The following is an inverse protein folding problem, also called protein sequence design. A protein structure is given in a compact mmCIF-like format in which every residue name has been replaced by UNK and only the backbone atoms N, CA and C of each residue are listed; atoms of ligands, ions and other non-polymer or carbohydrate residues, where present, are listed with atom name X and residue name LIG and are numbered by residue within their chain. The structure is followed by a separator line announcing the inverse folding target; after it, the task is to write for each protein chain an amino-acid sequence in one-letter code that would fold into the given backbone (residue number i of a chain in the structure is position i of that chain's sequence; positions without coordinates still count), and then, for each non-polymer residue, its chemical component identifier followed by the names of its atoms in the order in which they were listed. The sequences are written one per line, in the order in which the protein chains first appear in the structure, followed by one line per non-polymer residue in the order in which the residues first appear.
data_IF_112593079848
#
_entry.id   IF_112593079848
#
_cell.length_a   1.000
_cell.length_b   1.000
_cell.length_c   1.000
_cell.angle_alpha   90.00
_cell.angle_beta   90.00
_cell.angle_gamma   90.00
#
_symmetry.space_group_name_H-M   'P 1'
#
loop_
_entity.id
_entity.type
_entity.pdbx_description
1 polymer ?
#
# COMPACT_ATOMS: atom_id res chain seq x y z
N UNK A 1 -29.19 -6.48 -9.05
CA UNK A 1 -28.23 -6.00 -8.00
C UNK A 1 -26.92 -5.81 -8.75
N UNK A 2 -25.49 -5.42 -8.72
CA UNK A 2 -24.57 -5.75 -9.50
C UNK A 2 -23.48 -5.79 -8.59
N UNK A 3 -23.15 -7.43 -8.47
CA UNK A 3 -22.21 -7.96 -7.70
C UNK A 3 -20.67 -7.99 -8.30
N UNK A 4 -19.64 -7.60 -7.18
CA UNK A 4 -18.40 -7.81 -7.97
C UNK A 4 -18.02 -9.02 -6.82
N UNK A 5 -17.02 -9.73 -7.61
CA UNK A 5 -16.87 -10.60 -6.19
C UNK A 5 -15.03 -10.42 -6.75
N UNK A 6 -14.32 -10.58 -5.34
CA UNK A 6 -12.99 -10.19 -5.32
C UNK A 6 -12.56 -11.50 -4.94
N UNK A 7 -11.56 -12.40 -5.80
CA UNK A 7 -11.54 -13.68 -4.48
C UNK A 7 -9.58 -13.31 -5.03
N UNK A 8 -9.08 -13.15 -3.56
CA UNK A 8 -7.56 -13.51 -3.43
C UNK A 8 -7.87 -14.59 -2.59
N UNK A 9 -6.81 -15.01 -1.12
CA UNK A 9 -6.76 -16.06 -0.13
C UNK A 9 -8.04 -15.42 0.83
N UNK A 10 -8.57 -14.06 0.39
CA UNK A 10 -9.92 -14.14 1.19
C UNK A 10 -10.64 -13.23 0.03
N UNK A 11 -12.31 -13.96 0.49
CA UNK A 11 -13.22 -13.50 -0.56
C UNK A 11 -14.27 -11.90 0.15
N UNK A 12 -14.36 -11.18 -0.98
CA UNK A 12 -15.31 -10.07 -0.85
C UNK A 12 -16.26 -9.87 -1.73
N UNK A 13 -17.04 -9.79 -1.16
CA UNK A 13 -18.51 -9.39 -2.17
C UNK A 13 -18.82 -7.74 -2.15
N UNK A 14 -18.83 -7.23 -3.20
CA UNK A 14 -19.12 -5.68 -3.57
C UNK A 14 -20.16 -5.31 -4.44
N UNK A 15 -20.90 -4.21 -4.01
CA UNK A 15 -22.45 -4.49 -4.48
C UNK A 15 -22.90 -3.08 -3.92
N UNK A 16 -23.96 -2.33 -5.11
CA UNK A 16 -24.17 -1.07 -4.96
C UNK A 16 -26.07 -1.08 -4.59
N UNK A 17 -26.32 -0.44 -3.49
CA UNK A 17 -27.45 -0.45 -3.26
C UNK A 17 -28.17 0.74 -4.08
N UNK A 18 -29.69 0.75 -4.59
CA UNK A 18 -30.43 1.60 -4.98
C UNK A 18 -29.85 3.03 -5.64
N UNK A 19 -29.55 3.92 -4.15
CA UNK A 19 -29.36 5.04 -4.24
C UNK A 19 -28.15 5.54 -2.98
N UNK A 20 -27.14 4.55 -3.51
CA UNK A 20 -26.26 4.45 -2.17
C UNK A 20 -25.05 4.23 -2.39
N UNK A 21 -23.60 4.72 -1.93
CA UNK A 21 -22.40 4.08 -2.17
C UNK A 21 -22.51 2.47 -2.27
N UNK A 22 -21.10 2.24 -3.11
CA UNK A 22 -20.84 0.57 -3.01
C UNK A 22 -20.40 0.27 -2.01
N UNK A 23 -20.83 -0.95 -1.53
CA UNK A 23 -20.65 -1.33 -0.09
C UNK A 23 -19.57 -2.53 -0.32
N UNK A 24 -18.48 -2.74 0.11
CA UNK A 24 -17.96 -3.89 0.35
C UNK A 24 -18.11 -5.07 1.77
N UNK A 25 -18.41 -6.30 1.28
CA UNK A 25 -18.47 -7.09 2.58
C UNK A 25 -17.35 -8.35 2.21
N UNK A 26 -16.96 -8.34 3.40
CA UNK A 26 -15.90 -9.86 3.74
C UNK A 26 -16.69 -10.67 3.95
N UNK A 27 -16.48 -11.91 3.11
CA UNK A 27 -17.31 -13.09 3.13
C UNK A 27 -16.63 -13.95 3.94
N UNK A 28 -15.11 -15.12 3.70
CA UNK A 28 -14.33 -15.75 3.99
C UNK A 28 -13.30 -15.72 3.71
N UNK A 29 -11.79 -16.65 4.49
CA UNK A 29 -11.18 -16.88 3.34
C UNK A 29 -11.17 -18.09 2.43
N UNK A 30 -10.37 -18.10 1.66
CA UNK A 30 -10.39 -19.40 1.03
C UNK A 30 -9.61 -20.25 1.78
N UNK A 31 -9.89 -21.81 2.00
CA UNK A 31 -8.63 -22.46 2.76
C UNK A 31 -7.73 -22.67 1.55
N UNK A 32 -6.51 -23.80 1.86
CA UNK A 32 -5.49 -23.54 1.01
C UNK A 32 -6.27 -25.47 -0.11
N UNK A 33 -6.92 -24.38 -1.53
CA UNK A 33 -7.81 -25.56 -2.06
C UNK A 33 -6.64 -26.22 -3.14
N UNK A 34 -5.68 -26.01 -3.52
CA UNK A 34 -4.39 -25.87 -4.36
C UNK A 34 -4.13 -24.94 -5.26
N UNK A 35 -3.35 -25.22 -5.99
CA UNK A 35 -2.63 -23.90 -6.83
C UNK A 35 -3.45 -24.45 -8.75
N UNK A 36 -4.05 -25.31 -8.76
CA UNK A 36 -5.01 -25.05 -9.82
C UNK A 36 -6.22 -24.40 -9.63
N UNK A 37 -6.47 -24.04 -11.18
CA UNK A 37 -7.92 -22.97 -11.41
C UNK A 37 -9.15 -23.61 -10.93
N UNK A 38 -9.19 -25.22 -11.48
CA UNK A 38 -10.44 -25.93 -11.40
C UNK A 38 -10.73 -26.04 -9.59
N UNK A 39 -9.75 -26.13 -8.71
CA UNK A 39 -9.79 -26.57 -7.50
C UNK A 39 -10.37 -25.04 -6.83
N UNK A 40 -9.58 -24.26 -6.94
CA UNK A 40 -9.86 -22.89 -6.92
C UNK A 40 -11.70 -22.76 -7.57
N UNK A 41 -12.03 -22.55 -8.69
CA UNK A 41 -13.48 -22.88 -8.99
C UNK A 41 -14.53 -23.52 -8.12
N UNK A 42 -14.06 -24.79 -8.08
CA UNK A 42 -14.88 -25.40 -6.75
C UNK A 42 -15.10 -24.54 -5.63
N UNK A 43 -14.10 -24.25 -4.89
CA UNK A 43 -13.54 -23.05 -3.95
C UNK A 43 -14.84 -22.16 -3.89
N UNK A 44 -14.96 -21.64 -4.81
CA UNK A 44 -15.24 -20.16 -5.33
C UNK A 44 -16.78 -20.13 -5.50
N UNK A 45 -17.46 -21.46 -6.32
CA UNK A 45 -18.94 -21.73 -6.10
C UNK A 45 -19.49 -22.15 -5.25
N UNK A 46 -18.71 -23.13 -4.05
CA UNK A 46 -19.30 -23.41 -3.15
C UNK A 46 -19.51 -22.50 -1.84
N UNK A 47 -18.63 -21.32 -2.17
CA UNK A 47 -18.67 -20.23 -1.25
C UNK A 47 -20.34 -19.14 -1.51
N UNK A 48 -19.87 -19.15 -3.09
CA UNK A 48 -21.35 -18.39 -3.31
C UNK A 48 -22.54 -19.07 -3.09
N UNK A 49 -22.51 -20.50 -3.05
CA UNK A 49 -24.01 -21.16 -3.18
C UNK A 49 -24.00 -21.83 -1.00
N UNK A 50 -23.12 -21.21 -0.40
CA UNK A 50 -22.92 -20.78 1.11
C UNK A 50 -23.53 -19.60 1.10
N UNK A 51 -23.63 -18.52 0.65
CA UNK A 51 -23.71 -17.37 1.02
C UNK A 51 -25.28 -17.00 -0.02
N UNK A 52 -25.64 -17.53 -0.40
CA UNK A 52 -27.11 -17.65 -1.08
C UNK A 52 -27.03 -16.72 -2.40
N UNK A 53 -25.60 -16.33 -3.12
CA UNK A 53 -25.33 -15.19 -4.26
C UNK A 53 -25.12 -16.43 -4.80
N UNK A 54 -26.15 -15.98 -6.32
CA UNK A 54 -26.36 -16.58 -7.66
C UNK A 54 -24.65 -15.86 -8.73
N UNK A 55 -24.25 -16.84 -8.63
CA UNK A 55 -23.35 -16.21 -10.41
C UNK A 55 -23.53 -15.58 -11.27
N UNK A 56 -24.57 -15.61 -11.76
CA UNK A 56 -25.40 -14.96 -13.01
C UNK A 56 -25.43 -13.62 -12.40
N UNK A 57 -25.48 -13.30 -10.59
CA UNK A 57 -25.84 -11.70 -10.61
C UNK A 57 -24.66 -10.93 -10.63
N UNK A 58 -23.29 -12.06 -10.41
CA UNK A 58 -22.14 -11.00 -10.71
C UNK A 58 -21.95 -10.33 -12.39
N UNK A 59 -21.47 -9.25 -12.08
CA UNK A 59 -20.57 -8.56 -13.44
C UNK A 59 -19.57 -8.22 -13.22
N UNK A 60 -18.63 -8.25 -12.24
CA UNK A 60 -17.16 -8.21 -12.38
C UNK A 60 -16.26 -9.47 -11.47
N UNK A 61 -14.99 -9.36 -11.82
CA UNK A 61 -14.23 -10.50 -10.81
C UNK A 61 -12.94 -10.18 -11.25
N UNK A 62 -12.54 -10.15 -10.03
CA UNK A 62 -10.95 -9.55 -9.67
C UNK A 62 -10.00 -10.31 -8.71
N UNK A 63 -9.19 -10.66 -9.77
CA UNK A 63 -7.68 -11.45 -8.45
C UNK A 63 -6.70 -10.61 -8.67
N UNK A 64 -5.21 -11.09 -8.17
CA UNK A 64 -3.99 -11.16 -8.99
C UNK A 64 -3.67 -11.80 -10.33
N UNK A 65 -2.70 -11.52 -10.96
CA UNK A 65 -2.46 -11.56 -11.94
C UNK A 65 -1.75 -12.46 -12.26
N UNK A 66 -1.97 -13.77 -11.64
CA UNK A 66 -1.44 -15.17 -11.41
C UNK A 66 -2.09 -16.10 -12.67
N UNK A 67 -1.55 -16.42 -13.41
CA UNK A 67 -1.62 -17.38 -14.38
C UNK A 67 -2.64 -18.17 -14.46
N UNK A 68 -3.20 -19.04 -13.13
CA UNK A 68 -4.20 -19.66 -12.70
C UNK A 68 -5.25 -18.86 -12.65
N UNK A 69 -5.39 -17.62 -12.19
CA UNK A 69 -6.61 -16.86 -12.03
C UNK A 69 -6.91 -16.04 -13.10
N UNK A 70 -5.78 -15.51 -13.43
CA UNK A 70 -5.78 -14.24 -14.39
C UNK A 70 -5.58 -14.45 -16.02
N UNK A 71 -5.75 -15.82 -16.05
CA UNK A 71 -5.78 -16.66 -17.66
C UNK A 71 -6.33 -16.70 -18.63
N UNK A 72 -6.25 -16.07 -19.93
CA UNK A 72 -7.90 -15.87 -20.48
C UNK A 72 -7.96 -17.43 -20.96
N UNK A 73 -7.82 -17.81 -21.29
CA UNK A 73 -7.85 -19.66 -21.61
C UNK A 73 -7.96 -20.72 -20.76
N UNK A 74 -7.25 -20.45 -19.56
CA UNK A 74 -7.24 -21.76 -18.46
C UNK A 74 -7.46 -21.32 -17.26
N UNK A 75 -7.76 -19.98 -16.85
CA UNK A 75 -7.66 -19.01 -15.80
C UNK A 75 -8.94 -19.27 -14.94
N UNK A 76 -9.10 -19.43 -13.68
CA UNK A 76 -9.91 -18.97 -12.93
C UNK A 76 -11.49 -17.86 -13.94
N UNK A 77 -10.52 -16.74 -13.99
CA UNK A 77 -11.54 -15.84 -15.17
C UNK A 77 -12.18 -16.33 -15.80
N UNK A 78 -11.40 -17.33 -16.62
CA UNK A 78 -12.16 -17.38 -18.02
C UNK A 78 -13.46 -18.62 -17.83
N UNK A 79 -13.12 -19.18 -16.62
CA UNK A 79 -14.27 -20.22 -16.75
C UNK A 79 -15.16 -19.76 -15.83
N UNK A 80 -15.15 -18.85 -15.14
CA UNK A 80 -16.45 -17.97 -14.40
C UNK A 80 -17.04 -17.43 -15.40
N UNK A 81 -16.35 -16.43 -16.21
CA UNK A 81 -16.72 -15.89 -17.83
C UNK A 81 -17.29 -17.13 -18.76
N UNK A 82 -17.54 -18.13 -18.78
CA UNK A 82 -17.66 -19.41 -19.52
C UNK A 82 -18.95 -19.47 -18.67
N UNK A 83 -19.53 -19.23 -17.09
CA UNK A 83 -20.59 -19.41 -16.53
C UNK A 83 -21.52 -18.33 -16.71
N UNK A 84 -20.96 -17.19 -16.71
CA UNK A 84 -21.59 -15.83 -16.54
C UNK A 84 -20.52 -14.94 -18.01
N UNK A 85 -20.95 -14.93 -18.70
CA UNK A 85 -20.56 -13.86 -19.76
C UNK A 85 -20.43 -12.49 -19.57
N UNK A 86 -21.36 -12.29 -18.49
CA UNK A 86 -21.38 -10.38 -18.01
C UNK A 86 -20.20 -10.18 -16.70
N UNK A 87 -20.10 -11.75 -16.14
CA UNK A 87 -18.99 -11.39 -15.35
C UNK A 87 -17.75 -10.50 -15.68
N UNK A 88 -17.23 -9.53 -16.12
CA UNK A 88 -15.98 -9.15 -16.20
C UNK A 88 -14.87 -9.15 -15.44
N UNK A 89 -13.66 -9.31 -16.17
CA UNK A 89 -12.23 -9.87 -15.03
C UNK A 89 -11.78 -8.27 -15.11
N UNK A 90 -11.87 -7.56 -13.93
CA UNK A 90 -10.77 -7.00 -13.83
C UNK A 90 -9.51 -6.84 -12.92
N UNK A 91 -8.12 -6.83 -13.62
CA UNK A 91 -6.57 -7.01 -12.75
C UNK A 91 -6.68 -6.42 -11.48
N UNK A 92 -6.07 -6.82 -10.47
CA UNK A 92 -5.89 -6.13 -9.04
C UNK A 92 -5.08 -5.18 -9.54
N UNK A 93 -5.44 -4.15 -9.06
CA UNK A 93 -4.73 -2.46 -9.00
C UNK A 93 -3.79 -2.27 -8.09
N UNK A 94 -3.58 -2.91 -7.12
CA UNK A 94 -2.52 -2.87 -5.58
C UNK A 94 -1.37 -4.15 -6.53
N UNK A 95 -2.17 -5.10 -7.28
CA UNK A 95 -0.85 -5.91 -7.44
C UNK A 95 -0.20 -4.80 -8.68
N UNK A 96 -1.03 -4.90 -9.73
CA UNK A 96 -0.83 -4.23 -11.17
C UNK A 96 0.12 -2.94 -10.70
N UNK A 97 -0.17 -1.94 -9.56
CA UNK A 97 1.08 -1.23 -9.23
C UNK A 97 2.13 -1.47 -8.58
N UNK A 98 1.87 -2.75 -7.16
CA UNK A 98 3.05 -3.12 -7.08
C UNK A 98 4.49 -3.28 -8.20
N UNK A 99 3.84 -4.21 -9.52
CA UNK A 99 4.89 -4.23 -10.54
C UNK A 99 5.03 -3.24 -10.85
N UNK A 100 4.95 -2.09 -11.60
CA UNK A 100 4.82 -1.02 -11.63
C UNK A 100 6.01 0.12 -11.27
N UNK A 101 5.95 -0.23 -9.97
CA UNK A 101 7.14 0.21 -8.76
C UNK A 101 7.94 -0.72 -8.83
N UNK A 102 8.11 -2.15 -8.84
CA UNK A 102 9.49 -3.40 -8.99
C UNK A 102 9.74 -3.27 -10.43
N UNK A 103 9.57 -2.41 -11.58
CA UNK A 103 9.76 -2.53 -12.32
C UNK A 103 10.85 -1.18 -12.56
N UNK A 104 10.01 -0.15 -12.46
CA UNK A 104 10.91 1.32 -12.12
C UNK A 104 11.73 1.47 -11.42
N UNK A 105 12.29 0.98 -10.16
CA UNK A 105 13.09 0.39 -9.93
C UNK A 105 14.36 -0.31 -10.49
N UNK A 106 13.68 -1.19 -11.13
CA UNK A 106 14.78 -2.15 -12.05
C UNK A 106 15.34 -1.34 -13.39
N UNK A 107 14.71 -0.53 -13.55
CA UNK A 107 14.79 0.07 -14.67
C UNK A 107 15.60 1.82 -14.48
N UNK A 108 16.00 1.46 -13.12
CA UNK A 108 16.73 3.01 -12.69
C UNK A 108 18.06 2.56 -12.22
N UNK A 109 19.53 2.44 -12.04
CA UNK A 109 20.42 1.91 -11.38
C UNK A 109 20.62 3.02 -10.05
N UNK A 110 20.65 3.71 -9.85
CA UNK A 110 20.75 4.65 -9.36
C UNK A 110 19.62 4.23 -8.00
N UNK A 111 18.17 4.46 -8.31
CA UNK A 111 17.25 3.97 -7.15
C UNK A 111 17.46 2.56 -6.79
N UNK A 112 17.86 1.04 -7.90
CA UNK A 112 17.81 0.38 -7.51
C UNK A 112 19.23 0.17 -6.65
N UNK A 113 20.16 0.96 -6.56
CA UNK A 113 21.66 1.20 -5.49
C UNK A 113 20.84 1.29 -4.16
N UNK A 114 20.18 2.82 -4.32
CA UNK A 114 19.96 3.63 -2.99
C UNK A 114 19.27 2.41 -1.98
N UNK A 115 18.11 1.52 -2.79
CA UNK A 115 17.33 0.03 -2.65
C UNK A 115 18.30 -0.71 -1.73
N UNK A 116 19.46 -1.37 -2.67
CA UNK A 116 20.65 -1.97 -2.20
C UNK A 116 21.01 -1.45 -1.02
N UNK A 117 21.92 -0.35 -0.59
CA UNK A 117 22.14 0.49 0.44
C UNK A 117 21.23 0.01 1.52
N UNK A 118 19.62 0.52 1.31
CA UNK A 118 18.68 0.23 2.73
C UNK A 118 18.48 -1.31 3.45
N UNK A 119 18.94 -1.98 1.89
CA UNK A 119 19.09 -3.87 2.64
C UNK A 119 20.32 -4.23 2.82
N UNK A 120 21.11 -3.86 2.66
CA UNK A 120 22.78 -3.84 3.27
C UNK A 120 23.01 -3.56 4.65
N UNK A 121 21.85 -2.39 4.67
CA UNK A 121 22.09 -1.94 6.11
C UNK A 121 21.25 -2.06 6.84
N UNK A 122 19.89 -3.05 6.73
CA UNK A 122 19.14 -3.62 7.10
C UNK A 122 19.76 -5.07 7.68
N UNK A 123 20.28 -5.87 6.79
CA UNK A 123 21.20 -6.84 7.23
C UNK A 123 22.27 -6.74 8.00
N UNK A 124 22.96 -5.97 7.97
CA UNK A 124 24.04 -5.50 8.81
C UNK A 124 23.29 -5.43 10.11
N UNK A 125 22.35 -4.59 10.50
CA UNK A 125 21.94 -4.78 11.95
C UNK A 125 21.75 -6.45 12.51
N UNK A 126 20.77 -6.85 11.28
CA UNK A 126 20.15 -7.78 11.81
C UNK A 126 20.55 -8.97 11.75
N UNK A 127 21.79 -8.97 11.19
CA UNK A 127 22.59 -10.53 11.36
C UNK A 127 23.33 -10.61 13.15
N UNK A 128 23.04 -9.65 13.69
CA UNK A 128 23.55 -9.69 15.10
C UNK A 128 22.80 -9.28 16.04
N UNK A 129 22.32 -10.01 16.99
CA UNK A 129 21.74 -8.91 18.18
C UNK A 129 22.19 -8.25 18.99
N UNK A 130 23.64 -8.21 19.58
CA UNK A 130 24.95 -6.99 19.49
C UNK A 130 24.82 -6.04 19.13
N UNK A 131 25.19 -5.69 17.01
CA UNK A 131 25.06 -4.85 16.62
C UNK A 131 23.07 -4.16 16.56
N UNK A 132 22.15 -4.86 16.22
CA UNK A 132 20.85 -4.31 17.02
C UNK A 132 20.84 -3.91 18.21
N UNK A 133 21.04 -4.21 19.34
CA UNK A 133 21.43 -3.60 20.85
C UNK A 133 22.17 -2.36 20.86
N UNK A 134 23.25 -2.41 20.02
CA UNK A 134 23.92 -0.90 19.89
C UNK A 134 23.32 0.29 19.24
N UNK A 135 22.45 0.16 18.02
CA UNK A 135 21.48 0.59 17.23
C UNK A 135 20.08 1.48 18.60
N UNK A 136 19.74 0.42 18.97
CA UNK A 136 18.13 0.43 20.07
C UNK A 136 18.98 1.22 21.24
N UNK A 137 20.05 0.94 21.96
CA UNK A 137 21.11 1.58 22.59
C UNK A 137 21.54 3.23 22.71
N UNK A 138 22.26 3.16 22.05
CA UNK A 138 22.36 4.59 21.52
C UNK A 138 22.02 6.01 21.05
N UNK A 139 20.67 5.68 20.50
CA UNK A 139 19.45 6.65 20.22
C UNK A 139 18.82 6.68 20.81
N UNK A 140 18.77 6.43 22.23
CA UNK A 140 17.61 6.54 23.30
C UNK A 140 16.23 6.56 22.55
N UNK A 141 15.99 6.13 21.38
CA UNK A 141 14.33 5.63 20.74
C UNK A 141 14.46 4.55 19.77
N UNK A 142 13.38 3.65 20.26
CA UNK A 142 13.26 2.54 19.59
C UNK A 142 13.45 2.95 17.90
N UNK A 143 14.35 2.80 17.09
CA UNK A 143 14.08 2.43 15.51
C UNK A 143 13.82 0.91 15.39
N UNK A 144 13.43 1.07 14.36
CA UNK A 144 13.22 -0.33 13.86
C UNK A 144 13.23 -0.49 12.22
N UNK A 145 14.56 -0.91 12.02
CA UNK A 145 15.40 -1.01 10.52
C UNK A 145 14.30 -2.11 9.68
N UNK A 146 13.57 -1.62 8.55
CA UNK A 146 12.31 -2.87 7.49
C UNK A 146 13.70 -3.23 6.67
N UNK A 147 13.10 -4.73 6.63
CA UNK A 147 14.06 -5.41 4.92
C UNK A 147 12.82 -4.97 4.21
N UNK A 148 13.33 -4.60 3.18
CA UNK A 148 12.63 -4.80 1.76
C UNK A 148 11.88 -5.99 1.78
N UNK A 149 11.07 -6.04 0.61
CA UNK A 149 10.14 -7.11 0.13
C UNK A 149 10.39 -6.84 -1.37
N UNK A 150 10.54 -8.39 -1.52
CA UNK A 150 10.30 -8.94 -2.74
C UNK A 150 8.75 -8.38 -3.55
N UNK A 151 7.51 -8.47 -2.51
CA UNK A 151 6.69 -9.01 -3.39
C UNK A 151 5.68 -7.67 -2.68
N UNK A 152 6.30 -6.88 -2.24
CA UNK A 152 5.52 -5.58 -1.72
C UNK A 152 6.11 -4.53 -1.31
N UNK A 153 6.22 -3.78 -2.85
CA UNK A 153 7.00 -2.46 -3.39
C UNK A 153 6.15 -1.04 -2.30
N UNK A 154 5.37 -1.66 -1.06
CA UNK A 154 4.64 -0.34 -0.07
C UNK A 154 6.01 -0.63 0.91
N UNK A 155 6.38 -1.74 1.44
CA UNK A 155 7.75 -2.17 2.30
C UNK A 155 9.16 -1.29 2.00
N UNK A 156 9.16 -0.79 0.44
CA UNK A 156 10.55 -0.37 0.45
C UNK A 156 10.07 1.23 0.80
N UNK A 157 8.94 1.72 0.67
CA UNK A 157 8.30 3.36 1.15
C UNK A 157 8.64 3.35 2.50
N UNK A 158 8.50 2.31 3.44
CA UNK A 158 8.50 2.13 4.67
C UNK A 158 9.87 2.07 4.86
N UNK A 159 10.97 1.24 4.72
CA UNK A 159 12.41 1.17 5.00
C UNK A 159 12.95 2.26 4.52
N UNK A 160 12.74 3.46 3.28
CA UNK A 160 13.41 4.51 3.23
C UNK A 160 13.16 5.79 4.37
N UNK A 161 11.76 5.73 4.56
CA UNK A 161 10.83 6.47 5.23
C UNK A 161 11.88 5.95 6.73
N UNK A 162 11.83 5.11 7.55
CA UNK A 162 12.57 4.70 8.51
C UNK A 162 13.98 5.15 8.68
N UNK A 163 14.49 4.93 7.67
CA UNK A 163 16.09 5.18 7.32
C UNK A 163 16.20 6.91 7.46
N UNK A 164 15.46 7.96 6.18
CA UNK A 164 15.63 9.32 6.31
C UNK A 164 14.99 9.70 7.93
N UNK A 165 13.99 9.19 8.68
CA UNK A 165 13.86 9.89 9.83
C UNK A 165 14.56 9.49 11.02
N UNK A 166 15.82 8.56 11.08
CA UNK A 166 16.66 7.67 12.15
C UNK A 166 17.91 7.95 11.29
N UNK A 167 18.20 9.33 10.00
CA UNK A 167 19.33 8.73 9.81
C UNK A 167 20.77 9.51 10.68
N UNK A 168 20.71 10.37 11.06
CA UNK A 168 21.69 10.51 11.80
C UNK A 168 22.39 9.48 13.35
N UNK A 169 20.91 8.91 13.51
CA UNK A 169 21.09 7.78 14.91
C UNK A 169 21.79 6.79 13.85
N UNK A 170 21.77 6.43 12.97
CA UNK A 170 22.25 5.73 12.52
C UNK A 170 23.41 5.16 12.24
N UNK A 171 24.21 7.06 11.24
CA UNK A 171 25.20 7.15 11.44
C UNK A 171 26.15 6.93 12.34
N UNK A 172 25.67 7.47 13.22
CA UNK A 172 26.64 7.59 14.92
C UNK A 172 26.72 6.64 15.39
N UNK A 173 25.62 5.43 15.12
CA UNK A 173 25.73 3.85 15.52
C UNK A 173 26.59 2.68 14.71
N UNK A 174 26.78 3.60 13.51
CA UNK A 174 27.73 3.05 12.52
C UNK A 174 29.21 3.12 12.87
N UNK A 175 29.08 4.65 13.58
CA UNK A 175 30.57 5.09 13.50
C UNK A 175 31.56 4.14 14.54
N UNK A 176 30.30 4.06 15.71
CA UNK A 176 30.66 3.20 16.85
C UNK A 176 31.16 2.10 16.63
N UNK A 177 30.28 1.15 15.43
CA UNK A 177 31.09 0.19 15.00
C UNK A 177 32.04 -0.25 14.29
N UNK A 178 32.58 0.76 13.60
CA UNK A 178 33.49 1.18 12.79
C UNK A 178 34.48 1.06 13.76
N UNK A 179 34.60 1.80 14.94
CA UNK A 179 35.59 1.88 16.20
C UNK A 179 35.74 0.89 16.89
N UNK A 180 34.58 -0.08 17.19
CA UNK A 180 34.88 -1.17 17.90
C UNK A 180 35.75 -2.31 17.91
N UNK A 181 36.70 -2.43 18.12
CA UNK A 181 37.77 -3.14 18.11
C UNK A 181 37.53 -4.56 18.69
N UNK A 182 36.32 -5.10 18.91
CA UNK A 182 35.84 -6.39 19.37
C UNK A 182 34.81 -7.16 18.43
N UNK A 183 34.60 -5.86 17.32
CA UNK A 183 33.54 -6.69 16.06
C UNK A 183 34.64 -6.94 14.84
N UNK A 184 34.37 -7.89 14.69
CA UNK A 184 35.00 -8.85 13.10
C UNK A 184 35.31 -7.20 12.29
N UNK A 185 36.82 -7.77 11.33
CA UNK A 185 37.45 -6.42 10.68
C UNK A 185 36.41 -6.01 9.27
N UNK A 186 35.73 -6.85 8.88
CA UNK A 186 34.79 -7.46 7.63
C UNK A 186 33.70 -6.15 7.91
N UNK A 187 33.11 -6.67 9.38
CA UNK A 187 31.78 -5.89 9.86
C UNK A 187 32.45 -3.92 10.08
N UNK A 188 33.17 -3.75 10.49
CA UNK A 188 33.98 -2.72 10.77
C UNK A 188 34.21 -2.05 9.48
N UNK A 189 34.49 -2.93 8.45
CA UNK A 189 35.14 -2.44 7.21
C UNK A 189 33.65 -1.72 6.23
N UNK A 190 32.83 -2.67 6.86
CA UNK A 190 30.74 -2.83 6.20
C UNK A 190 30.63 -1.34 6.76
N UNK A 191 30.52 -1.12 7.69
CA UNK A 191 30.16 0.53 8.92
C UNK A 191 31.08 1.55 8.14
N UNK A 192 32.01 1.59 7.92
CA UNK A 192 33.03 2.55 7.58
C UNK A 192 32.82 3.26 6.15
N UNK A 193 32.45 2.19 5.17
CA UNK A 193 31.74 1.88 4.04
C UNK A 193 30.25 3.37 3.89
N UNK A 194 29.35 2.78 4.48
CA UNK A 194 28.26 3.06 5.04
C UNK A 194 28.58 4.78 5.44
N UNK A 195 29.38 5.22 6.47
CA UNK A 195 29.63 6.80 6.88
C UNK A 195 30.33 7.15 5.93
N UNK A 196 31.38 6.82 5.03
CA UNK A 196 31.89 7.41 3.89
C UNK A 196 30.83 8.07 3.10
N UNK A 197 29.79 6.83 2.43
CA UNK A 197 28.94 7.22 1.60
C UNK A 197 28.00 8.55 2.16
N UNK A 198 27.45 8.60 3.10
CA UNK A 198 26.76 9.28 4.01
C UNK A 198 27.69 10.70 3.71
N UNK A 199 28.98 11.10 4.28
CA UNK A 199 29.93 12.15 3.78
C UNK A 199 29.84 12.68 2.60
N UNK A 200 29.83 11.72 1.77
CA UNK A 200 30.00 12.21 -0.04
C UNK A 200 28.32 12.88 -0.11
N UNK A 201 27.58 12.20 0.35
CA UNK A 201 26.09 12.54 0.04
C UNK A 201 26.20 14.24 0.31
N UNK A 202 26.24 14.29 1.80
CA UNK A 202 26.40 15.93 2.00
C UNK A 202 26.95 16.97 1.50
N UNK A 203 27.77 16.21 1.02
CA UNK A 203 29.11 17.03 0.03
C UNK A 203 28.14 17.46 -0.80
N UNK A 204 27.34 16.86 -1.87
CA UNK A 204 26.07 17.40 -2.89
C UNK A 204 25.27 18.46 -2.90
N UNK A 205 24.93 18.28 -1.54
CA UNK A 205 23.48 19.79 -1.29
C UNK A 205 24.29 20.95 -1.15
N UNK A 206 25.66 20.42 -0.37
CA UNK A 206 26.46 22.19 -0.08
C UNK A 206 27.00 22.68 -1.49
N UNK A 207 26.65 21.89 -2.74
CA UNK A 207 27.16 22.78 -3.98
C UNK A 207 25.85 22.89 -4.92
N UNK A 208 24.73 22.59 -4.28
CA UNK A 208 23.39 23.06 -4.73
C UNK A 208 23.46 24.83 -5.18
N UNK A 209 23.84 25.33 -6.14
CA UNK A 209 23.78 27.08 -6.12
C UNK A 209 22.52 27.43 -5.86
N UNK A 210 22.38 28.52 -4.69
CA UNK A 210 20.86 29.31 -3.75
C UNK A 210 20.42 30.06 -5.91
N UNK A 211 19.47 29.18 -6.55
CA UNK A 211 18.99 30.36 -7.42
C UNK A 211 18.06 29.73 -7.92
N UNK A 212 17.11 29.38 -7.83
CA UNK A 212 15.27 29.15 -8.61
C UNK A 212 14.37 30.01 -7.83
N UNK A 213 14.29 31.38 -8.29
CA UNK A 213 13.26 31.49 -7.41
C UNK A 213 11.57 30.97 -7.39
N UNK A 214 10.82 30.78 -6.53
CA UNK A 214 9.35 30.21 -6.33
C UNK A 214 8.70 30.87 -7.32
N UNK A 215 8.02 30.05 -8.48
CA UNK A 215 7.34 30.61 -9.14
C UNK A 215 5.83 31.49 -8.55
N UNK A 216 5.45 31.86 -7.95
CA UNK A 216 4.37 32.23 -7.27
C UNK A 216 3.15 31.67 -8.57
N UNK A 217 2.43 30.91 -8.37
CA UNK A 217 0.86 30.61 -8.98
C UNK A 217 -0.16 31.97 -8.42
N UNK A 218 -0.35 33.11 -9.28
CA UNK A 218 -0.98 34.04 -8.81
C UNK A 218 -2.48 33.14 -9.39
N UNK A 219 -3.13 32.63 -8.13
CA UNK A 219 -4.91 32.86 -8.85
C UNK A 219 -5.41 34.35 -8.87
N UNK A 220 -5.66 34.18 -9.97
CA UNK A 220 -7.11 35.46 -9.90
C UNK A 220 -8.01 35.38 -11.73
N UNK A 221 -9.08 34.95 -11.22
CA UNK A 221 -9.65 34.18 -12.55
C UNK A 221 -11.05 34.91 -11.54
N UNK A 222 -11.63 35.76 -11.20
CA UNK A 222 -12.86 36.56 -11.03
C UNK A 222 -13.73 36.32 -11.89
N UNK A 223 -14.44 35.74 -12.19
CA UNK A 223 -15.90 35.54 -13.58
C UNK A 223 -16.79 36.83 -12.96
N UNK A 224 -17.05 37.35 -13.46
CA UNK A 224 -18.06 38.25 -12.74
C UNK A 224 -20.12 37.88 -13.12
N UNK A 225 -20.23 37.83 -12.40
CA UNK A 225 -21.93 37.70 -12.17
C UNK A 225 -22.34 38.76 -12.93
N UNK A 226 -23.56 38.07 -13.53
CA UNK A 226 -24.54 38.88 -14.69
C UNK A 226 -26.13 39.19 -13.32
N UNK A 227 -26.39 40.68 -13.44
CA UNK A 227 -27.40 40.81 -12.38
C UNK A 227 -28.93 40.33 -13.39
N UNK A 228 -29.74 39.46 -13.01
CA UNK A 228 -31.20 40.41 -13.43
C UNK A 228 -32.03 39.92 -12.24
N UNK A 229 -33.05 40.99 -12.15
CA UNK A 229 -34.08 41.54 -10.98
C UNK A 229 -35.03 40.68 -10.87
N UNK A 230 -36.06 40.44 -9.74
CA UNK A 230 -36.91 40.54 -9.36
C UNK A 230 -37.81 39.58 -7.87
N UNK A 231 -38.49 39.87 -7.54
CA UNK A 231 -39.63 39.03 -6.55
C UNK A 231 -39.48 39.10 -4.84
N UNK A 232 -40.00 40.16 -4.22
CA UNK A 232 -40.14 40.36 -2.90
C UNK A 232 -40.80 38.60 -2.07
N UNK A 233 -40.76 38.73 -1.10
CA UNK A 233 -41.07 38.57 0.19
C UNK A 233 -42.49 37.99 0.52
N UNK A 234 -43.39 37.25 1.93
CA UNK A 234 -42.70 36.84 3.46
C UNK A 234 -42.82 35.64 3.84
N UNK A 235 -41.91 35.14 4.72
CA UNK A 235 -42.46 34.29 5.80
C UNK A 235 -43.57 33.48 6.79
N UNK A 236 -43.11 32.61 7.17
CA UNK A 236 -43.98 32.13 8.33
C UNK A 236 -43.00 30.89 8.83
N UNK A 237 -42.04 31.24 9.99
CA UNK A 237 -42.42 30.94 11.60
C UNK A 237 -42.86 29.33 12.14
N UNK A 238 -41.65 29.03 13.00
CA UNK A 238 -41.88 28.32 14.16
C UNK A 238 -42.77 26.54 13.32
N UNK A 239 -42.16 25.72 14.59
CA UNK A 239 -41.70 24.84 15.71
C UNK A 239 -41.28 23.67 16.12
N UNK A 240 -40.77 22.69 16.61
CA UNK A 240 -40.63 21.39 16.70
C UNK A 240 -41.63 20.47 17.55
N UNK A 241 -41.21 19.05 17.01
CA UNK A 241 -40.85 18.09 17.91
C UNK A 241 -40.26 16.88 17.53
N UNK A 242 -38.96 16.59 18.75
CA UNK A 242 -39.42 15.61 19.66
C UNK A 242 -39.42 13.87 19.28
N UNK A 243 -39.01 13.06 19.23
CA UNK A 243 -38.53 11.58 19.97
C UNK A 243 -37.19 11.07 19.52
N UNK A 244 -36.59 10.79 20.95
CA UNK A 244 -35.95 9.70 21.56
C UNK A 244 -35.73 8.30 21.28
N UNK A 245 -35.25 8.01 21.75
CA UNK A 245 -34.50 6.66 22.08
C UNK A 245 -34.04 5.56 21.37
N UNK A 246 -33.06 4.77 20.67
CA UNK A 246 -32.54 4.11 22.17
C UNK A 246 -30.90 3.72 21.56
N UNK A 247 -30.54 3.63 22.91
CA UNK A 247 -29.19 2.98 23.20
C UNK A 247 -29.16 1.42 23.04
N UNK A 248 -28.52 0.62 22.50
CA UNK A 248 -28.01 -0.74 22.43
C UNK A 248 -26.77 -0.89 22.69
N UNK A 249 -25.59 -1.08 23.65
CA UNK A 249 -25.32 -2.13 23.58
C UNK A 249 -25.03 -3.69 23.56
N UNK A 250 -24.12 -4.27 23.02
CA UNK A 250 -24.07 -5.47 23.50
C UNK A 250 -22.73 -5.84 23.07
N UNK A 251 -21.49 -6.05 24.38
CA UNK A 251 -20.90 -6.71 24.57
C UNK A 251 -21.04 -8.21 24.86
N UNK A 252 -20.68 -9.43 24.12
CA UNK A 252 -20.32 -10.43 24.45
C UNK A 252 -19.56 -11.35 23.47
#
# INVERSE_FOLDING_TARGET
MAVRITICKKTYQRYVQKDGPPVERFLMFIENSGHKFEDLLVAVLSILEFFDLDVADCRSQSYDNANNVSGIYSGLQARIHEINDLAEHAPCAVHSMNLVGVHAVECASEAASIFNTVQTLYILFTASTYRWEVLQSHTGKRITLQSLSATRFSARCEAVHVLNKHFDEIIETLIIIEEDFEENAITRQEAKVFVILSEYSIGFESKAEPGSKSRQESESRVVPESKSSAGSKPESSEGPESESSAVLRLES
#
